data_IF_148161627334
#
_entry.id   IF_148161627334
#
_cell.length_a   1.000
_cell.length_b   1.000
_cell.length_c   1.000
_cell.angle_alpha   90.00
_cell.angle_beta   90.00
_cell.angle_gamma   90.00
#
_symmetry.space_group_name_H-M   'P 1'
#
loop_
_entity.id
_entity.type
_entity.pdbx_description
1 polymer ?
#
# COMPACT_ATOMS: atom_id res chain seq x y z
N UNK A 1 8.69 -14.61 7.92
CA UNK A 1 8.67 -13.64 7.14
C UNK A 1 7.71 -13.39 5.72
N UNK A 2 7.39 -14.38 5.12
CA UNK A 2 6.30 -14.15 3.73
C UNK A 2 5.06 -14.49 4.28
N UNK A 3 4.39 -15.30 4.75
CA UNK A 3 3.60 -15.63 5.21
C UNK A 3 3.10 -14.91 6.53
N UNK A 4 3.42 -14.02 7.37
CA UNK A 4 2.95 -13.42 8.10
C UNK A 4 2.70 -11.81 7.56
N UNK A 5 4.03 -11.14 6.44
CA UNK A 5 3.33 -9.98 5.87
C UNK A 5 1.70 -10.55 4.90
N UNK A 6 1.93 -11.80 4.61
CA UNK A 6 0.87 -12.36 3.37
C UNK A 6 -0.73 -12.45 4.61
N UNK A 7 -0.57 -13.11 5.85
CA UNK A 7 -2.17 -12.60 6.62
C UNK A 7 -1.93 -11.19 6.64
N UNK A 8 -1.21 -10.90 7.51
CA UNK A 8 -1.31 -8.79 7.77
C UNK A 8 -1.55 -8.19 6.43
N UNK A 9 -1.67 -8.67 5.17
CA UNK A 9 -2.19 -7.97 4.19
C UNK A 9 -3.58 -8.39 3.86
N UNK A 10 -3.78 -9.51 3.84
CA UNK A 10 -5.53 -9.81 3.93
C UNK A 10 -5.88 -9.23 5.38
N UNK A 11 -5.30 -9.48 6.08
CA UNK A 11 -6.47 -8.76 7.16
C UNK A 11 -6.67 -7.12 6.62
N UNK A 12 -5.78 -6.55 6.12
CA UNK A 12 -6.05 -4.80 5.59
C UNK A 12 -6.42 -4.96 4.48
N UNK A 13 -6.64 -5.94 3.57
CA UNK A 13 -7.81 -5.78 2.70
C UNK A 13 -9.22 -6.20 3.34
N UNK A 14 -9.35 -7.15 4.23
CA UNK A 14 -10.53 -6.77 4.16
C UNK A 14 -11.34 -5.94 5.07
N UNK A 15 -10.49 -4.73 5.77
CA UNK A 15 -10.90 -3.78 6.10
C UNK A 15 -11.06 -2.21 5.19
N UNK A 16 -10.00 -1.81 4.21
CA UNK A 16 -9.66 -0.86 2.91
C UNK A 16 -11.14 -0.94 2.70
N UNK A 17 -12.48 -1.59 2.31
CA UNK A 17 -14.09 -1.53 2.20
C UNK A 17 -14.18 -0.23 2.66
N UNK A 18 -14.42 -0.68 4.12
CA UNK A 18 -14.87 0.64 5.09
C UNK A 18 -14.00 1.63 5.63
N UNK A 19 -12.89 1.34 5.17
CA UNK A 19 -12.80 2.78 5.83
C UNK A 19 -10.94 3.14 4.77
N UNK A 20 -10.44 4.32 4.56
CA UNK A 20 -9.39 4.85 4.14
C UNK A 20 -7.77 4.41 4.67
N UNK A 21 -7.11 3.69 4.35
CA UNK A 21 -5.93 2.76 4.82
C UNK A 21 -4.82 3.12 3.81
N UNK A 22 -3.78 4.08 4.58
CA UNK A 22 -2.46 4.77 3.95
C UNK A 22 -1.32 3.64 4.47
N UNK A 23 -0.44 3.28 3.79
CA UNK A 23 0.25 1.81 3.33
C UNK A 23 1.70 2.77 2.88
N UNK A 24 2.39 2.82 3.87
CA UNK A 24 3.48 3.14 3.31
C UNK A 24 4.57 2.02 3.35
N UNK A 25 5.37 1.63 2.26
CA UNK A 25 6.23 0.78 2.01
C UNK A 25 7.07 0.73 1.15
N UNK A 26 8.48 -0.09 1.08
CA UNK A 26 9.61 0.36 0.77
C UNK A 26 9.77 -0.98 -0.27
N UNK A 27 8.54 -1.99 -0.99
CA UNK A 27 8.61 -2.76 -1.85
C UNK A 27 7.27 -2.55 -2.82
N UNK A 28 7.64 -2.50 -4.00
CA UNK A 28 6.21 -1.99 -5.21
C UNK A 28 5.38 -3.14 -4.44
N UNK A 29 5.44 -4.65 -4.48
CA UNK A 29 5.08 -6.01 -4.53
C UNK A 29 4.04 -5.50 -3.36
N UNK A 30 4.17 -5.32 -1.96
CA UNK A 30 3.75 -4.85 -0.63
C UNK A 30 2.29 -3.59 -1.22
N UNK A 31 2.42 -2.98 -2.17
CA UNK A 31 1.39 -1.66 -2.85
C UNK A 31 0.82 -2.30 -4.13
N UNK A 32 0.68 -3.42 -4.65
CA UNK A 32 0.35 -3.71 -5.82
C UNK A 32 -1.23 -3.54 -5.58
N UNK A 33 -1.81 -4.06 -4.67
CA UNK A 33 -3.24 -4.02 -4.20
C UNK A 33 -3.61 -2.61 -4.11
N UNK A 34 -3.24 -1.12 -4.03
CA UNK A 34 -3.33 -0.35 -3.65
C UNK A 34 -4.19 0.71 -4.03
N UNK A 35 -5.46 1.59 -4.14
CA UNK A 35 -6.18 2.00 -5.25
C UNK A 35 -5.21 2.98 -5.79
N UNK A 36 -4.73 3.77 -5.08
CA UNK A 36 -3.71 4.64 -5.23
C UNK A 36 -2.45 4.47 -4.63
N UNK A 37 -0.87 4.82 -5.91
CA UNK A 37 0.25 4.76 -5.14
C UNK A 37 1.12 6.21 -5.54
N UNK A 38 1.47 7.01 -4.44
CA UNK A 38 2.52 8.20 -4.54
C UNK A 38 3.72 7.76 -4.19
N UNK A 39 4.38 8.27 -4.97
CA UNK A 39 6.15 8.40 -4.79
C UNK A 39 6.45 9.74 -4.26
N UNK A 40 6.89 9.40 -2.87
CA UNK A 40 7.75 10.68 -2.38
C UNK A 40 9.16 10.89 -2.17
N UNK A 41 9.49 12.29 -2.69
CA UNK A 41 11.19 12.54 -3.20
C UNK A 41 11.08 13.81 -2.35
N UNK A 42 11.80 14.28 -1.50
CA UNK A 42 12.42 15.07 -1.29
C UNK A 42 11.07 16.15 -0.53
N UNK A 43 10.59 15.17 0.37
CA UNK A 43 8.99 16.26 0.80
C UNK A 43 7.87 16.51 -0.07
N UNK A 44 8.61 15.88 -1.60
CA UNK A 44 6.77 16.15 -2.61
C UNK A 44 6.73 15.36 -3.49
N UNK A 45 5.26 14.96 -3.31
CA UNK A 45 5.15 13.74 -4.11
C UNK A 45 5.30 14.21 -6.03
N UNK A 46 6.19 12.94 -6.30
CA UNK A 46 6.87 12.96 -7.39
C UNK A 46 6.40 12.62 -8.62
N UNK A 47 5.11 11.47 -8.16
CA UNK A 47 4.40 10.12 -8.92
C UNK A 47 2.97 10.21 -8.43
N UNK A 48 2.44 10.17 -8.83
CA UNK A 48 0.82 9.27 -8.93
C UNK A 48 0.13 8.42 -10.00
N UNK A 49 0.34 7.00 -9.20
CA UNK A 49 -0.80 5.67 -10.11
C UNK A 49 -1.57 5.48 -9.73
N UNK A 50 -2.46 4.89 -10.39
CA UNK A 50 -3.53 3.90 -10.18
C UNK A 50 -2.57 2.45 -9.94
N UNK A 51 -2.91 1.49 -8.57
CA UNK A 51 -2.57 0.71 -8.62
C UNK A 51 -3.64 -0.58 -9.53
#
# INVERSE_FOLDING_TARGET
>A
DNSTEKEVMAAIEGLSHQLTVILIAHRLSTLEKCDRIFQLDQGQVCQESKG
#
